data_IF_808567787317
#
_entry.id   IF_808567787317
#
_cell.length_a   1.000
_cell.length_b   1.000
_cell.length_c   1.000
_cell.angle_alpha   90.00
_cell.angle_beta   90.00
_cell.angle_gamma   90.00
#
_symmetry.space_group_name_H-M   'P 1'
#
loop_
_entity.id
_entity.type
_entity.pdbx_description
1 polymer ?
#
# COMPACT_ATOMS: atom_id res chain seq x y z
N UNK A 1 16.89 -16.40 -12.86
CA UNK A 1 16.68 -15.21 -13.27
C UNK A 1 15.24 -14.87 -13.61
N UNK A 2 14.92 -13.77 -12.94
CA UNK A 2 13.32 -13.10 -13.08
C UNK A 2 13.30 -13.55 -14.60
N UNK A 3 12.13 -14.00 -15.06
CA UNK A 3 11.91 -14.07 -16.55
C UNK A 3 10.98 -12.56 -16.39
N UNK A 4 11.08 -11.97 -17.40
CA UNK A 4 10.22 -10.77 -18.09
C UNK A 4 8.98 -11.05 -18.32
N UNK A 5 7.60 -10.39 -17.75
CA UNK A 5 6.45 -10.83 -17.67
C UNK A 5 6.01 -10.32 -19.33
N UNK A 6 5.56 -11.50 -19.91
CA UNK A 6 5.45 -11.33 -21.29
C UNK A 6 4.02 -11.27 -21.13
N UNK A 7 2.81 -10.63 -20.26
CA UNK A 7 1.63 -10.78 -20.09
C UNK A 7 1.11 -9.59 -19.16
N UNK A 8 0.70 -8.50 -20.29
CA UNK A 8 0.69 -7.25 -19.71
C UNK A 8 -0.87 -6.80 -19.52
N UNK A 9 -1.38 -6.67 -20.72
CA UNK A 9 -2.69 -6.66 -20.82
C UNK A 9 -3.67 -7.52 -21.63
N UNK A 10 -3.21 -8.31 -21.84
CA UNK A 10 -2.97 -9.96 -22.70
C UNK A 10 -3.88 -10.90 -21.34
N UNK A 11 -5.20 -11.58 -21.61
CA UNK A 11 -5.21 -12.45 -20.51
C UNK A 11 -4.13 -13.76 -20.61
N UNK A 12 -3.82 -13.70 -19.22
CA UNK A 12 -2.75 -14.68 -18.63
C UNK A 12 -3.57 -16.72 -18.95
N UNK A 13 -2.50 -17.36 -19.69
CA UNK A 13 -2.95 -18.69 -20.04
C UNK A 13 -3.47 -19.46 -18.33
N UNK A 14 -4.54 -20.36 -18.38
CA UNK A 14 -4.79 -20.81 -17.33
C UNK A 14 -3.53 -21.53 -16.46
N UNK A 15 -2.76 -22.65 -17.78
CA UNK A 15 -1.55 -23.46 -17.19
C UNK A 15 0.13 -22.61 -16.49
N UNK A 16 -0.69 -21.06 -16.29
CA UNK A 16 0.67 -19.86 -15.91
C UNK A 16 -0.22 -19.23 -14.61
N UNK A 17 -1.44 -19.79 -14.27
CA UNK A 17 -2.33 -19.24 -12.87
C UNK A 17 -1.84 -19.98 -11.64
N UNK A 18 -0.86 -19.94 -11.37
CA UNK A 18 -0.09 -20.88 -10.39
C UNK A 18 -0.26 -20.24 -8.76
N UNK A 19 -0.70 -18.66 -9.00
CA UNK A 19 -0.93 -17.99 -7.69
C UNK A 19 -1.63 -18.84 -6.47
N UNK A 20 -1.04 -19.02 -5.23
CA UNK A 20 -1.73 -19.52 -4.37
C UNK A 20 -2.43 -18.61 -3.30
N UNK A 21 -3.43 -18.40 -2.46
CA UNK A 21 -4.77 -18.31 -1.84
C UNK A 21 -3.35 -17.30 -0.55
N UNK A 22 -2.11 -18.37 0.03
CA UNK A 22 -1.11 -17.65 0.49
C UNK A 22 0.01 -16.77 0.12
N UNK A 23 -0.35 -16.61 -1.03
CA UNK A 23 0.77 -15.39 -2.06
C UNK A 23 0.03 -14.28 -2.47
N UNK A 24 -1.24 -14.51 -1.91
CA UNK A 24 -2.11 -12.97 -2.87
C UNK A 24 -1.75 -12.74 -1.05
N UNK A 25 -2.66 -13.37 0.22
CA UNK A 25 -2.41 -12.59 1.18
C UNK A 25 -0.79 -12.39 1.42
N UNK A 26 0.13 -12.56 0.64
CA UNK A 26 1.40 -12.27 1.41
C UNK A 26 1.68 -10.91 1.10
N UNK A 27 1.02 -11.06 -0.17
CA UNK A 27 0.87 -9.85 -0.79
C UNK A 27 0.47 -8.55 -0.55
N UNK A 28 -0.69 -9.30 -0.23
CA UNK A 28 -1.61 -7.74 0.17
C UNK A 28 -1.22 -7.24 1.71
N UNK A 29 -0.74 -8.62 2.37
CA UNK A 29 -0.23 -8.01 4.05
C UNK A 29 0.56 -7.20 3.65
N UNK A 30 1.64 -7.70 2.63
CA UNK A 30 2.73 -6.58 2.25
C UNK A 30 2.24 -4.96 2.07
N UNK A 31 1.64 -4.99 1.71
CA UNK A 31 0.80 -3.66 0.79
C UNK A 31 0.09 -2.97 1.97
N UNK A 32 -0.25 -3.33 2.64
CA UNK A 32 -1.24 -2.48 3.55
C UNK A 32 0.17 -1.92 4.67
N UNK A 33 1.43 -3.09 4.86
CA UNK A 33 1.93 -2.62 5.77
C UNK A 33 2.60 -1.26 5.28
N UNK A 34 2.29 -0.44 5.30
CA UNK A 34 2.53 1.48 4.90
C UNK A 34 2.07 2.54 5.66
N UNK A 35 3.20 3.58 5.82
CA UNK A 35 3.18 4.36 6.76
C UNK A 35 2.02 5.20 7.14
N UNK A 36 1.10 5.67 5.73
CA UNK A 36 -0.31 6.32 6.45
C UNK A 36 -1.15 5.26 6.77
N UNK A 37 -1.34 3.68 6.61
CA UNK A 37 -2.17 3.31 7.25
C UNK A 37 -1.91 2.96 8.71
N UNK A 38 -0.76 3.30 9.08
CA UNK A 38 -0.19 3.35 10.23
C UNK A 38 -0.54 5.25 11.16
N UNK A 39 -0.60 5.70 10.48
CA UNK A 39 -1.31 7.00 10.62
C UNK A 39 -3.04 7.33 11.09
N UNK A 40 -3.63 6.32 10.05
CA UNK A 40 -4.82 6.59 10.09
C UNK A 40 -5.33 6.01 11.42
N UNK A 41 -4.57 4.59 11.96
CA UNK A 41 -5.01 4.23 12.85
C UNK A 41 -4.72 4.80 14.48
N UNK A 42 -3.50 5.35 14.25
CA UNK A 42 -2.71 6.27 15.34
C UNK A 42 -4.05 7.48 15.57
N UNK A 43 -4.93 8.05 14.44
CA UNK A 43 -5.48 9.05 14.03
C UNK A 43 -6.88 9.20 14.79
N UNK A 44 -7.03 7.66 14.47
CA UNK A 44 -8.49 7.06 15.05
C UNK A 44 -8.75 7.12 16.56
N UNK A 45 -7.60 7.02 16.97
CA UNK A 45 -7.60 7.02 19.14
C UNK A 45 -7.33 8.28 18.93
N UNK A 46 -5.77 9.16 18.70
CA UNK A 46 -6.07 10.83 19.08
C UNK A 46 -6.90 11.80 18.56
N UNK A 47 -7.79 11.20 17.28
CA UNK A 47 -8.41 12.44 17.42
C UNK A 47 -9.52 12.20 17.01
N UNK A 48 -10.13 10.85 16.82
CA UNK A 48 -11.31 10.31 16.60
C UNK A 48 -11.76 9.83 18.37
N UNK A 49 -10.86 10.35 19.24
CA UNK A 49 -11.06 9.58 21.01
C UNK A 49 -11.52 8.29 21.15
N UNK A 50 -11.43 7.13 20.02
CA UNK A 50 -11.91 5.80 20.58
C UNK A 50 -10.76 5.31 21.37
N UNK A 51 -11.38 4.39 22.49
CA UNK A 51 -10.48 3.34 23.04
C UNK A 51 -9.49 2.72 22.04
N UNK A 52 -8.45 2.39 22.41
CA UNK A 52 -7.24 1.66 21.45
C UNK A 52 -7.90 0.03 20.86
N UNK A 53 -9.09 -0.34 21.59
CA UNK A 53 -9.58 -2.00 21.02
C UNK A 53 -10.50 -1.70 20.38
N UNK A 54 -11.60 -0.39 20.44
CA UNK A 54 -12.34 0.07 19.38
C UNK A 54 -11.82 0.06 18.16
N UNK A 55 -10.92 1.33 18.39
CA UNK A 55 -10.35 1.61 16.87
C UNK A 55 -9.99 0.13 16.48
N UNK A 56 -8.94 -0.64 17.09
CA UNK A 56 -8.49 -2.21 15.88
C UNK A 56 -9.87 -2.84 15.78
N UNK A 57 -10.70 -2.60 16.65
CA UNK A 57 -12.17 -4.24 15.98
C UNK A 57 -12.57 -3.08 15.01
N UNK A 58 -12.78 -1.45 14.84
CA UNK A 58 -13.09 -0.98 13.96
C UNK A 58 -12.59 -1.32 12.50
N UNK A 59 -11.10 -0.95 12.78
CA UNK A 59 -10.48 -0.93 11.49
C UNK A 59 -10.39 -2.74 11.16
N UNK A 60 -10.69 -3.74 11.98
CA UNK A 60 -10.51 -5.35 11.30
C UNK A 60 -12.08 -5.25 10.68
N UNK A 61 -12.81 -4.93 11.05
CA UNK A 61 -14.33 -5.13 10.58
C UNK A 61 -14.54 -3.94 9.40
N UNK A 62 -13.57 -2.81 9.41
CA UNK A 62 -14.04 -2.48 7.81
C UNK A 62 -12.82 -3.19 6.70
N UNK A 63 -11.72 -3.39 6.85
CA UNK A 63 -10.93 -4.26 6.42
C UNK A 63 -11.43 -5.76 6.12
N UNK A 64 -12.51 -6.58 6.46
CA UNK A 64 -12.86 -7.99 6.45
C UNK A 64 -13.85 -7.10 5.53
N UNK A 65 -14.48 -6.24 5.49
CA UNK A 65 -16.21 -6.06 4.68
C UNK A 65 -15.31 -5.85 3.53
N UNK A 66 -14.77 -4.63 3.15
CA UNK A 66 -13.87 -4.51 2.22
C UNK A 66 -13.06 -5.27 0.72
N UNK A 67 -12.35 -6.38 2.11
CA UNK A 67 -11.37 -7.45 1.58
C UNK A 67 -12.95 -8.57 0.66
N UNK A 68 -14.13 -8.80 1.70
CA UNK A 68 -15.29 -9.54 1.01
C UNK A 68 -15.56 -8.94 0.10
N UNK A 69 -16.23 -7.54 -0.45
CA UNK A 69 -16.57 -7.40 -1.76
C UNK A 69 -15.45 -6.76 -2.48
N UNK A 70 -13.81 -6.83 -2.48
CA UNK A 70 -12.95 -7.17 -2.94
C UNK A 70 -12.66 -8.57 -3.87
N UNK A 71 -13.13 -9.65 -3.13
CA UNK A 71 -13.20 -11.04 -3.57
C UNK A 71 -14.14 -11.42 -4.80
N UNK A 72 -15.63 -10.80 -4.20
CA UNK A 72 -16.39 -10.25 -5.45
C UNK A 72 -16.21 -9.83 -6.87
N UNK A 73 -15.27 -8.62 -6.05
CA UNK A 73 -14.74 -7.94 -7.50
C UNK A 73 -13.65 -8.41 -8.34
N UNK A 74 -12.63 -9.50 -7.41
CA UNK A 74 -11.76 -10.35 -8.45
C UNK A 74 -11.70 -11.15 -9.41
N UNK A 75 -13.45 -11.75 -8.77
CA UNK A 75 -13.69 -13.22 -9.60
C UNK A 75 -13.44 -13.57 -10.98
N UNK A 76 -13.17 -11.99 -11.64
CA UNK A 76 -13.16 -11.83 -13.24
C UNK A 76 -11.59 -12.27 -13.57
N UNK A 77 -10.68 -11.65 -12.71
CA UNK A 77 -9.47 -11.47 -12.74
C UNK A 77 -9.26 -13.17 -13.10
N UNK A 78 -9.47 -13.68 -11.74
CA UNK A 78 -9.40 -15.26 -11.57
C UNK A 78 -9.36 -15.93 -12.61
N UNK A 79 -10.52 -15.62 -12.96
CA UNK A 79 -11.41 -17.09 -13.68
C UNK A 79 -10.83 -17.18 -14.97
N UNK A 80 -10.98 -15.67 -15.49
CA UNK A 80 -10.27 -15.02 -16.87
C UNK A 80 -8.60 -14.50 -17.05
N UNK A 81 -8.47 -14.39 -15.79
CA UNK A 81 -7.05 -13.94 -16.26
C UNK A 81 -6.51 -12.91 -16.74
N UNK A 82 -7.61 -11.73 -17.09
CA UNK A 82 -7.62 -10.48 -17.28
C UNK A 82 -7.36 -8.99 -16.31
N UNK A 83 -6.86 -8.59 -16.65
CA UNK A 83 -6.68 -7.10 -15.92
C UNK A 83 -7.62 -6.42 -15.38
N UNK A 84 -8.16 -5.92 -14.04
CA UNK A 84 -9.18 -5.59 -13.44
C UNK A 84 -9.74 -4.30 -13.87
N UNK A 85 -8.98 -3.45 -15.03
CA UNK A 85 -9.28 -2.09 -15.85
C UNK A 85 -9.65 -2.73 -16.59
N UNK A 86 -9.54 -3.96 -17.54
CA UNK A 86 -9.93 -4.89 -19.03
C UNK A 86 -11.42 -5.46 -18.40
N UNK A 87 -11.79 -5.40 -17.27
CA UNK A 87 -12.66 -6.14 -16.78
C UNK A 87 -14.02 -5.42 -16.59
N UNK A 88 -13.53 -3.68 -16.18
CA UNK A 88 -14.57 -3.22 -16.08
C UNK A 88 -15.04 -2.13 -17.77
N UNK A 89 -14.55 -3.03 -18.62
CA UNK A 89 -15.04 -2.91 -19.95
C UNK A 89 -16.47 -3.45 -20.64
N UNK A 90 -16.67 -4.66 -19.51
CA UNK A 90 -17.87 -5.31 -19.30
C UNK A 90 -19.31 -4.57 -18.97
N UNK A 91 -18.66 -3.48 -17.49
CA UNK A 91 -19.68 -3.09 -16.97
C UNK A 91 -20.23 -1.87 -17.61
N UNK A 92 -19.21 -1.10 -18.02
CA UNK A 92 -19.77 0.38 -18.16
C UNK A 92 -18.75 0.43 -19.89
N UNK A 93 -18.56 -0.63 -20.78
CA UNK A 93 -18.48 -0.26 -22.32
C UNK A 93 -17.25 0.15 -22.37
N UNK A 94 -16.83 0.41 -23.61
CA UNK A 94 -15.38 0.88 -23.62
C UNK A 94 -15.13 2.05 -23.42
N UNK A 95 -15.92 3.47 -23.97
CA UNK A 95 -15.86 4.35 -23.34
C UNK A 95 -15.70 4.61 -22.11
N UNK A 96 -16.80 4.01 -21.25
CA UNK A 96 -17.20 4.40 -20.03
C UNK A 96 -15.79 3.73 -19.00
N UNK A 97 -15.09 2.65 -19.75
CA UNK A 97 -13.76 2.39 -19.14
C UNK A 97 -12.62 3.01 -19.01
N UNK A 98 -12.73 3.84 -20.41
CA UNK A 98 -11.54 4.62 -20.93
C UNK A 98 -11.79 5.75 -19.93
N UNK A 99 -12.70 6.65 -20.37
CA UNK A 99 -12.33 7.92 -19.94
C UNK A 99 -12.78 7.96 -18.20
N UNK A 100 -13.74 6.98 -17.93
CA UNK A 100 -14.09 7.13 -16.25
C UNK A 100 -13.24 6.29 -15.56
N UNK A 101 -13.18 5.21 -15.52
CA UNK A 101 -12.26 4.13 -14.58
C UNK A 101 -10.71 4.80 -14.74
N UNK A 102 -10.64 4.85 -16.19
CA UNK A 102 -9.04 4.66 -16.21
C UNK A 102 -8.06 6.02 -15.53
N UNK A 103 -9.25 7.02 -15.75
CA UNK A 103 -9.00 8.63 -15.23
C UNK A 103 -8.80 8.46 -13.67
N UNK A 104 -9.68 7.69 -13.25
CA UNK A 104 -10.03 7.57 -11.68
C UNK A 104 -9.04 6.57 -10.91
N UNK A 105 -8.45 5.81 -11.69
CA UNK A 105 -7.36 5.12 -11.08
C UNK A 105 -6.02 5.89 -11.38
N UNK A 106 -5.70 6.58 -12.53
CA UNK A 106 -4.82 7.43 -12.73
C UNK A 106 -4.55 8.65 -11.15
N UNK A 107 -5.57 9.33 -11.04
CA UNK A 107 -5.79 10.26 -9.92
C UNK A 107 -5.71 9.67 -8.93
N UNK A 108 -6.46 8.44 -8.36
CA UNK A 108 -6.64 7.53 -7.32
C UNK A 108 -4.61 7.46 -7.09
N UNK A 109 -4.32 6.87 -7.75
CA UNK A 109 -3.06 6.22 -7.96
C UNK A 109 -1.85 7.08 -7.49
N UNK A 110 -1.85 8.69 -8.68
CA UNK A 110 -1.21 9.85 -8.14
C UNK A 110 -1.61 10.66 -6.69
N UNK A 111 -2.63 10.43 -6.08
CA UNK A 111 -3.32 10.64 -4.63
C UNK A 111 -2.22 9.60 -3.21
N UNK A 112 -2.17 8.46 -3.88
CA UNK A 112 -1.97 7.85 -3.07
C UNK A 112 -0.48 7.53 -3.05
N UNK A 113 -0.01 7.84 -4.00
CA UNK A 113 1.78 7.94 -3.94
C UNK A 113 1.91 8.86 -3.59
N UNK A 114 1.62 10.45 -3.80
CA UNK A 114 1.75 11.73 -3.23
C UNK A 114 1.50 11.49 -1.15
N UNK A 115 0.26 11.10 -1.28
CA UNK A 115 0.02 10.92 0.57
C UNK A 115 1.27 9.73 1.17
N UNK A 116 1.46 9.03 0.66
CA UNK A 116 2.46 7.96 1.01
C UNK A 116 4.02 9.03 0.97
N UNK A 117 4.15 9.44 0.34
CA UNK A 117 5.53 10.63 0.20
C UNK A 117 5.30 11.34 1.27
N UNK A 118 4.20 12.30 1.69
CA UNK A 118 4.04 12.87 2.74
C UNK A 118 3.98 12.57 3.97
N UNK A 119 3.12 11.35 4.18
CA UNK A 119 3.43 10.90 5.78
C UNK A 119 4.56 10.14 5.84
N UNK A 120 5.60 9.87 4.98
CA UNK A 120 6.83 9.41 4.99
C UNK A 120 7.97 10.60 5.73
N UNK A 121 7.61 11.67 4.46
CA UNK A 121 8.33 12.71 5.30
C UNK A 121 7.76 13.50 6.61
N UNK A 122 6.60 13.33 7.24
CA UNK A 122 6.29 13.55 8.32
C UNK A 122 7.19 12.59 9.47
N UNK A 123 7.16 11.98 9.17
CA UNK A 123 7.65 10.46 9.72
C UNK A 123 9.53 11.05 10.15
N UNK A 124 10.15 11.47 8.95
CA UNK A 124 11.54 11.81 8.88
C UNK A 124 11.57 13.00 9.29
N UNK A 125 10.77 13.86 9.83
CA UNK A 125 10.50 15.18 10.60
C UNK A 125 10.89 15.39 11.97
N UNK A 126 9.58 14.27 11.97
CA UNK A 126 9.45 14.16 13.77
C UNK A 126 10.90 13.03 14.44
N UNK A 127 11.45 12.25 13.13
CA UNK A 127 12.55 11.75 13.99
C UNK A 127 13.75 12.62 13.72
N UNK A 128 14.21 13.13 13.02
CA UNK A 128 14.95 14.29 12.67
C UNK A 128 14.91 15.85 13.98
N UNK A 129 13.50 16.05 14.17
CA UNK A 129 13.12 17.05 15.15
C UNK A 129 13.45 16.42 16.86
N UNK A 130 13.50 15.24 16.74
CA UNK A 130 13.23 14.32 18.11
C UNK A 130 14.24 13.85 18.16
N UNK A 131 15.85 13.32 17.69
CA UNK A 131 16.93 13.27 17.52
C UNK A 131 17.91 14.25 17.55
N UNK A 132 17.82 15.50 16.81
CA UNK A 132 19.12 16.25 16.57
C UNK A 132 18.10 17.55 16.59
N UNK A 133 17.12 17.44 16.79
CA UNK A 133 16.58 19.55 17.63
C UNK A 133 16.45 19.91 15.48
N UNK A 134 16.15 19.32 14.75
CA UNK A 134 16.30 20.11 13.53
C UNK A 134 14.55 19.99 12.83
N UNK A 135 14.28 21.14 12.73
CA UNK A 135 12.80 21.22 11.91
C UNK A 135 13.24 21.45 10.15
N UNK A 136 13.32 20.24 9.85
CA UNK A 136 13.31 20.32 7.96
C UNK A 136 12.00 21.01 7.64
N UNK A 137 11.72 21.17 6.86
CA UNK A 137 10.40 21.81 5.79
C UNK A 137 9.54 20.46 5.34
N UNK A 138 8.44 20.41 5.65
CA UNK A 138 7.83 18.98 5.08
C UNK A 138 7.70 18.96 3.38
N UNK A 139 7.82 20.13 2.72
CA UNK A 139 7.31 20.06 1.27
C UNK A 139 8.99 19.67 0.69
N UNK A 140 10.06 20.41 0.76
CA UNK A 140 11.36 19.78 -0.01
C UNK A 140 11.16 18.04 0.55
N UNK A 141 11.04 17.54 1.59
CA UNK A 141 11.56 16.80 2.14
C UNK A 141 10.28 15.65 1.30
N UNK A 142 9.64 15.63 1.43
CA UNK A 142 8.35 14.83 0.60
C UNK A 142 8.84 15.01 -0.95
N UNK A 143 9.42 16.38 -1.52
CA UNK A 143 9.50 16.23 -2.98
C UNK A 143 11.18 15.18 -3.48
N UNK A 144 11.99 15.59 -1.91
CA UNK A 144 13.23 14.70 -2.28
C UNK A 144 12.94 12.98 -2.02
N UNK A 145 11.87 12.17 -1.21
CA UNK A 145 11.54 11.52 -0.90
C UNK A 145 10.56 10.71 -2.17
N UNK A 146 9.87 11.78 -2.52
CA UNK A 146 8.82 11.21 -3.56
C UNK A 146 9.80 10.90 -5.08
N UNK A 147 10.58 11.40 -4.94
CA UNK A 147 12.15 11.58 -6.32
C UNK A 147 13.08 10.21 -6.33
N UNK A 148 13.04 9.88 -4.63
CA UNK A 148 13.68 8.48 -4.06
C UNK A 148 12.50 7.46 -4.77
N UNK A 149 11.52 7.56 -4.26
CA UNK A 149 10.51 6.50 -4.41
C UNK A 149 10.48 6.09 -6.14
N UNK A 150 10.06 7.25 -6.70
CA UNK A 150 9.95 6.93 -7.98
C UNK A 150 11.54 6.23 -8.63
N UNK A 151 12.81 6.81 -8.29
CA UNK A 151 14.02 6.04 -8.75
C UNK A 151 13.70 4.83 -8.22
N UNK A 152 13.61 4.34 -7.47
CA UNK A 152 13.37 2.69 -6.52
C UNK A 152 12.25 2.06 -7.75
N UNK A 153 11.28 2.79 -8.00
CA UNK A 153 10.31 2.29 -8.75
C UNK A 153 10.95 2.01 -10.08
N UNK A 154 12.35 2.56 -11.08
CA UNK A 154 12.51 2.56 -11.98
C UNK A 154 13.82 1.43 -12.04
N UNK A 155 14.41 1.36 -11.12
CA UNK A 155 15.33 0.63 -10.36
C UNK A 155 15.07 -0.76 -10.53
N UNK A 156 13.82 -1.26 -10.26
CA UNK A 156 12.77 -2.38 -10.64
C UNK A 156 13.17 -3.57 -9.56
N UNK A 157 12.71 -4.70 -9.91
CA UNK A 157 12.17 -5.62 -8.83
C UNK A 157 12.98 -6.01 -7.92
N UNK A 158 14.45 -6.01 -8.23
CA UNK A 158 15.69 -6.93 -7.77
C UNK A 158 16.36 -6.00 -6.69
N UNK A 159 15.95 -4.54 -6.37
CA UNK A 159 16.76 -3.65 -5.64
C UNK A 159 15.29 -3.69 -4.50
N UNK A 160 14.02 -3.69 -4.43
CA UNK A 160 12.87 -3.78 -3.76
C UNK A 160 12.86 -4.79 -3.22
N UNK A 161 13.46 -6.09 -3.49
CA UNK A 161 13.55 -7.16 -2.80
C UNK A 161 14.46 -6.99 -1.64
N UNK A 162 15.33 -6.19 -1.76
CA UNK A 162 16.61 -6.31 -1.09
C UNK A 162 16.04 -5.00 0.27
N UNK A 163 15.74 -4.41 -0.33
CA UNK A 163 14.73 -3.30 0.39
C UNK A 163 14.30 -3.39 1.44
N UNK A 164 13.21 -4.43 0.96
CA UNK A 164 12.03 -5.04 1.69
C UNK A 164 12.59 -5.97 2.55
N UNK A 165 13.76 -6.76 2.57
CA UNK A 165 14.49 -7.54 3.17
C UNK A 165 15.08 -6.78 4.62
N UNK A 166 15.69 -5.12 4.30
CA UNK A 166 16.03 -4.74 5.71
C UNK A 166 15.11 -3.98 6.05
N UNK A 167 14.38 -3.18 5.73
CA UNK A 167 12.66 -2.65 6.31
C UNK A 167 11.67 -3.68 7.19
N UNK A 168 11.90 -4.88 6.43
CA UNK A 168 10.98 -5.44 7.71
C UNK A 168 11.57 -6.12 8.68
N UNK A 169 12.53 -6.61 9.30
CA UNK A 169 13.19 -6.82 10.56
C UNK A 169 13.17 -5.61 11.40
N UNK A 170 13.37 -4.18 10.49
CA UNK A 170 13.90 -2.80 10.97
C UNK A 170 12.32 -2.22 12.09
N UNK A 171 11.09 -3.17 10.86
CA UNK A 171 9.25 -2.58 11.29
C UNK A 171 9.02 -2.92 12.12
N UNK A 172 9.90 -4.77 12.45
CA UNK A 172 9.05 -5.52 13.48
C UNK A 172 9.89 -5.23 15.14
N UNK A 173 10.73 -4.81 14.82
CA UNK A 173 11.84 -4.45 15.43
C UNK A 173 10.93 -2.70 16.14
N UNK A 174 10.75 -1.71 15.59
CA UNK A 174 10.00 -0.70 15.51
C UNK A 174 8.63 -0.87 16.49
N UNK A 175 7.99 -1.79 16.13
CA UNK A 175 6.80 -2.14 16.65
C UNK A 175 6.98 -2.99 18.05
N UNK A 176 7.97 -3.81 18.20
CA UNK A 176 8.32 -4.03 19.67
C UNK A 176 8.38 -2.76 20.72
N UNK A 177 9.06 -1.94 19.91
CA UNK A 177 9.72 -0.89 20.85
C UNK A 177 8.76 0.35 21.28
N UNK A 178 7.36 0.41 20.46
CA UNK A 178 6.40 1.04 20.55
C UNK A 178 5.30 0.02 21.55
N UNK A 179 5.20 -1.46 21.77
CA UNK A 179 4.44 -1.93 22.28
C UNK A 179 5.18 -1.90 23.87
N UNK A 180 6.55 -2.11 23.70
CA UNK A 180 6.70 -2.03 25.26
C UNK A 180 6.97 -0.98 26.10
N UNK A 181 6.86 0.46 25.05
CA UNK A 181 7.03 1.53 25.49
C UNK A 181 5.41 2.18 26.43
N UNK A 182 4.56 1.09 25.41
CA UNK A 182 2.94 1.67 25.68
C UNK A 182 2.63 0.57 27.04
N UNK A 183 3.74 -0.21 27.26
CA UNK A 183 2.63 -1.27 28.57
C UNK A 183 3.58 -0.60 29.85
N UNK A 184 5.01 -0.16 29.68
CA UNK A 184 5.73 0.79 30.08
C UNK A 184 5.21 2.11 30.91
N UNK A 185 3.84 2.71 30.38
CA UNK A 185 3.37 4.03 30.70
C UNK A 185 2.20 3.23 31.47
#
# INVERSE_FOLDING_TARGET
MAKVEGYGVEPVPAELRTGSWRDLFAINFAFFLNPLMYLIGALAVSSGGLPLWWAVICLVVAQVVSFTLLTVAARPGVQYGIPGQVATRSVLGYWGARSLSSVYRAIAAIYWFASQALAGSLGIQALTTGVFGWHLRLVPVALVLAAIQGVLAVLGFDVMRWVVKVILPLAVMFVIVILSLYFST
#
